data_IF_259446736470
#
_entry.id   IF_259446736470
#
_cell.length_a   1.000
_cell.length_b   1.000
_cell.length_c   1.000
_cell.angle_alpha   90.00
_cell.angle_beta   90.00
_cell.angle_gamma   90.00
#
_symmetry.space_group_name_H-M   'P 1'
#
loop_
_entity.id
_entity.type
_entity.pdbx_description
1 polymer ?
#
# COMPACT_ATOMS: atom_id res chain seq x y z
N UNK A 1 -15.62 12.36 8.34
CA UNK A 1 -15.10 11.97 7.23
C UNK A 1 -14.00 10.59 7.65
N UNK A 2 -13.76 10.23 6.68
CA UNK A 2 -12.83 8.53 6.73
C UNK A 2 -11.84 8.29 6.06
N UNK A 3 -10.79 8.59 6.24
CA UNK A 3 -9.50 8.97 4.79
C UNK A 3 -9.27 7.28 4.76
N UNK A 4 -8.57 7.14 3.67
CA UNK A 4 -7.76 6.12 2.55
C UNK A 4 -6.32 6.37 2.49
N UNK A 5 -5.80 5.38 3.13
CA UNK A 5 -4.60 5.63 2.85
C UNK A 5 -3.78 4.33 1.98
N UNK A 6 -3.54 4.46 0.78
CA UNK A 6 -2.87 3.56 -0.15
C UNK A 6 -1.34 3.15 0.37
N UNK A 7 -1.57 1.98 0.72
CA UNK A 7 -0.12 1.08 1.48
C UNK A 7 0.66 0.56 0.42
N UNK A 8 1.35 0.93 0.05
CA UNK A 8 2.08 0.69 -1.13
C UNK A 8 3.32 -1.07 -0.62
N UNK A 9 3.29 -0.92 0.31
CA UNK A 9 4.64 -1.72 1.37
C UNK A 9 5.75 -1.22 1.44
N UNK A 10 5.81 0.36 0.96
CA UNK A 10 6.92 1.26 1.08
C UNK A 10 6.88 1.52 2.97
N UNK A 11 8.02 2.38 3.06
CA UNK A 11 8.48 2.67 4.52
C UNK A 11 7.30 4.53 4.68
N UNK A 12 7.39 4.90 3.46
CA UNK A 12 6.73 6.46 3.45
C UNK A 12 5.56 6.26 3.50
N UNK A 13 4.63 5.32 2.85
CA UNK A 13 2.82 5.09 3.02
C UNK A 13 2.66 4.72 4.43
N UNK A 14 3.34 3.70 5.14
CA UNK A 14 3.52 3.40 6.18
C UNK A 14 3.47 4.31 7.56
N UNK A 15 4.54 5.64 7.37
CA UNK A 15 4.69 6.43 8.02
C UNK A 15 3.68 7.52 8.39
N UNK A 16 3.07 7.85 6.79
CA UNK A 16 2.43 8.80 6.37
C UNK A 16 0.89 8.35 6.67
N UNK A 17 0.47 7.12 7.11
CA UNK A 17 -0.83 6.02 8.29
C UNK A 17 -0.25 6.69 9.72
N UNK A 18 0.76 6.66 9.75
CA UNK A 18 0.85 6.76 11.37
C UNK A 18 0.86 8.03 11.74
N UNK A 19 1.74 8.59 10.85
CA UNK A 19 1.10 10.21 11.80
C UNK A 19 -0.52 10.63 11.17
N UNK A 20 -0.98 10.70 10.64
CA UNK A 20 -2.69 10.63 10.48
C UNK A 20 -3.41 9.71 11.83
N UNK A 21 -2.84 8.74 11.69
CA UNK A 21 -3.39 7.84 13.20
C UNK A 21 -2.99 8.73 14.28
N UNK A 22 -2.18 9.32 14.55
CA UNK A 22 -1.48 10.21 16.11
C UNK A 22 -2.22 11.29 15.82
N UNK A 23 -2.57 11.80 14.52
CA UNK A 23 -3.59 13.02 14.49
C UNK A 23 -5.08 13.06 15.03
N UNK A 24 -4.91 11.76 15.48
CA UNK A 24 -6.60 10.73 15.48
C UNK A 24 -7.62 10.77 14.40
N UNK A 25 -6.70 11.23 13.16
CA UNK A 25 -8.18 10.36 11.83
C UNK A 25 -8.53 9.29 11.97
N UNK A 26 -9.72 8.78 11.64
CA UNK A 26 -10.27 7.98 11.74
C UNK A 26 -10.08 7.66 9.72
N UNK A 27 -9.30 6.08 9.62
CA UNK A 27 -8.61 5.92 8.76
C UNK A 27 -8.60 4.42 8.04
N UNK A 28 -8.67 4.10 7.12
CA UNK A 28 -8.74 2.94 6.66
C UNK A 28 -7.58 2.55 5.32
N UNK A 29 -7.15 1.34 5.34
CA UNK A 29 -5.04 1.07 4.80
C UNK A 29 -6.04 0.48 3.54
N UNK A 30 -5.74 1.14 2.32
CA UNK A 30 -5.60 -0.20 0.98
C UNK A 30 -4.47 -0.44 0.55
N UNK A 31 -4.49 -1.62 -0.23
CA UNK A 31 -3.56 -2.11 -1.10
C UNK A 31 -3.57 -2.04 -2.63
N UNK A 32 -3.31 -1.85 -3.63
CA UNK A 32 -3.29 -1.81 -4.97
C UNK A 32 -2.52 -2.76 -5.64
N UNK A 33 -3.12 -3.70 -6.20
CA UNK A 33 -2.37 -4.41 -7.20
C UNK A 33 -3.04 -4.20 -8.68
N UNK A 34 -1.53 -3.44 -9.56
CA UNK A 34 -2.55 -2.83 -10.51
C UNK A 34 -1.92 -3.45 -11.43
N UNK A 35 -0.69 -4.36 -11.60
CA UNK A 35 -0.31 -5.06 -12.32
C UNK A 35 -0.51 -6.90 -12.01
N UNK A 36 -0.93 -7.52 -13.28
CA UNK A 36 -0.49 -8.95 -12.84
C UNK A 36 0.14 -9.47 -13.35
N UNK A 37 1.50 -10.28 -13.36
CA UNK A 37 2.55 -10.34 -14.35
C UNK A 37 2.81 -11.78 -14.23
N UNK A 38 1.98 -12.26 -15.09
CA UNK A 38 1.77 -14.13 -15.50
C UNK A 38 3.68 -14.42 -16.12
N UNK A 39 4.05 -13.74 -16.45
CA UNK A 39 5.43 -14.04 -17.23
C UNK A 39 6.55 -14.40 -16.39
N UNK A 40 7.10 -15.25 -16.07
CA UNK A 40 7.95 -16.08 -15.44
C UNK A 40 9.28 -16.25 -16.47
N UNK A 41 10.35 -15.53 -16.46
CA UNK A 41 11.75 -15.74 -17.31
C UNK A 41 12.16 -16.72 -16.56
N UNK A 42 11.42 -17.86 -16.57
CA UNK A 42 12.21 -19.22 -16.32
C UNK A 42 12.32 -19.79 -17.06
N UNK A 43 11.90 -19.67 -18.42
CA UNK A 43 12.31 -20.83 -20.00
C UNK A 43 14.14 -21.29 -19.40
N UNK A 44 14.07 -22.63 -18.78
CA UNK A 44 15.25 -23.20 -18.65
C UNK A 44 15.73 -23.52 -19.99
N UNK A 45 17.19 -22.98 -19.92
CA UNK A 45 17.68 -23.85 -21.65
C UNK A 45 19.14 -24.50 -20.75
#
# INVERSE_FOLDING_TARGET
MKIAVGLSGGVDSSVAALLLKQQGHDLFGLFMRNWNDTTGTLHGS
#
